data_IF_842362144162
#
_entry.id   IF_842362144162
#
_cell.length_a   1.000
_cell.length_b   1.000
_cell.length_c   1.000
_cell.angle_alpha   90.00
_cell.angle_beta   90.00
_cell.angle_gamma   90.00
#
_symmetry.space_group_name_H-M   'P 1'
#
loop_
_entity.id
_entity.type
_entity.pdbx_description
1 polymer ?
#
# COMPACT_ATOMS: atom_id res chain seq x y z
N UNK A 1 -0.49 15.80 -12.45
CA UNK A 1 0.25 14.73 -11.59
C UNK A 1 0.93 15.14 -10.48
N UNK A 2 1.50 15.81 -10.37
CA UNK A 2 1.68 16.75 -8.95
C UNK A 2 0.98 17.31 -7.56
N UNK A 3 -0.10 17.03 -8.20
CA UNK A 3 -1.12 17.29 -7.03
C UNK A 3 -1.54 15.85 -6.32
N UNK A 4 -1.42 15.20 -7.44
CA UNK A 4 -1.41 13.35 -7.13
C UNK A 4 -0.37 12.96 -6.23
N UNK A 5 1.05 13.52 -6.45
CA UNK A 5 2.14 12.69 -5.93
C UNK A 5 2.02 13.49 -4.86
N UNK A 6 1.63 14.74 -4.98
CA UNK A 6 1.75 15.65 -3.32
C UNK A 6 0.68 14.86 -2.14
N UNK A 7 -0.56 14.35 -2.72
CA UNK A 7 -1.51 13.52 -1.73
C UNK A 7 -0.89 12.51 -1.06
N UNK A 8 0.29 11.72 -2.33
CA UNK A 8 0.41 10.21 -1.87
C UNK A 8 1.65 10.59 -0.86
N UNK A 9 2.15 11.30 -0.98
CA UNK A 9 3.56 11.60 0.07
C UNK A 9 2.87 12.27 1.65
N UNK A 10 1.75 13.31 1.07
CA UNK A 10 0.95 13.26 2.40
C UNK A 10 0.57 12.26 3.33
N UNK A 11 -0.07 11.53 2.69
CA UNK A 11 -0.82 9.96 2.94
C UNK A 11 0.21 8.66 3.62
N UNK A 12 1.16 8.77 3.13
CA UNK A 12 2.43 7.99 3.52
C UNK A 12 2.97 8.43 4.62
N UNK A 13 3.04 9.90 4.68
CA UNK A 13 3.52 10.41 6.22
C UNK A 13 2.80 10.52 7.09
N UNK A 14 1.41 10.55 6.97
CA UNK A 14 0.23 10.51 8.26
C UNK A 14 0.00 9.04 8.51
N UNK A 15 -0.11 8.09 7.37
CA UNK A 15 -1.32 6.77 7.93
C UNK A 15 -0.01 5.76 8.21
N UNK A 16 1.27 5.78 7.31
CA UNK A 16 2.73 5.00 7.42
C UNK A 16 3.55 5.29 8.39
N UNK A 17 4.01 6.61 8.38
CA UNK A 17 5.22 7.12 9.25
C UNK A 17 4.34 7.54 10.25
N UNK A 18 3.65 8.39 10.69
CA UNK A 18 3.14 8.46 11.68
C UNK A 18 2.11 7.54 12.46
N UNK A 19 1.27 7.13 11.81
CA UNK A 19 0.26 6.16 12.87
C UNK A 19 0.75 4.73 12.72
N UNK A 20 1.10 3.91 11.91
CA UNK A 20 1.52 2.54 12.12
C UNK A 20 2.86 2.51 12.35
N UNK A 21 3.51 3.39 11.44
CA UNK A 21 5.41 3.47 11.73
C UNK A 21 5.93 3.92 13.03
N UNK A 22 4.89 4.73 14.01
CA UNK A 22 5.44 5.51 15.14
C UNK A 22 4.47 4.65 15.95
N UNK A 23 3.90 3.91 15.75
CA UNK A 23 2.99 2.85 16.83
C UNK A 23 3.96 1.56 17.33
N UNK A 24 4.06 1.04 16.20
CA UNK A 24 5.33 0.33 16.22
C UNK A 24 6.93 0.25 16.81
N UNK A 25 7.31 1.50 16.51
CA UNK A 25 8.17 1.52 16.76
C UNK A 25 8.59 2.26 18.56
N UNK A 26 7.36 2.87 19.19
CA UNK A 26 6.70 3.42 20.14
C UNK A 26 6.72 2.11 21.28
N UNK A 27 6.28 1.09 20.61
CA UNK A 27 5.90 0.25 21.59
C UNK A 27 6.76 -1.45 21.73
N UNK A 28 7.25 -1.20 20.64
CA UNK A 28 8.79 -2.54 20.61
C UNK A 28 9.96 -1.52 21.28
N UNK A 29 10.23 -0.05 21.44
CA UNK A 29 10.95 0.98 22.11
C UNK A 29 10.99 0.69 23.59
N UNK A 30 9.40 0.85 24.08
CA UNK A 30 9.11 0.48 25.42
C UNK A 30 9.36 -0.69 26.19
N UNK A 31 9.23 -1.45 24.66
CA UNK A 31 9.03 -2.96 25.64
C UNK A 31 11.01 -3.42 25.67
N UNK A 32 11.61 -2.82 24.64
CA UNK A 32 12.93 -3.03 24.77
C UNK A 32 13.88 -2.24 26.50
N UNK A 33 12.90 -0.93 26.30
CA UNK A 33 13.53 -0.19 27.72
C UNK A 33 13.01 -0.89 29.01
N UNK A 34 11.97 -1.14 29.22
CA UNK A 34 11.20 -1.67 30.45
C UNK A 34 11.42 -3.43 30.14
N UNK A 35 11.17 -3.82 29.94
CA UNK A 35 11.71 -5.49 29.77
C UNK A 35 12.56 -5.88 28.55
N UNK A 36 13.77 -5.36 28.79
CA UNK A 36 15.41 -5.61 28.13
C UNK A 36 15.13 -6.70 27.06
N UNK A 37 14.09 -5.90 26.13
CA UNK A 37 13.88 -6.40 25.16
C UNK A 37 12.93 -7.98 24.55
N UNK A 38 12.47 -8.40 25.73
CA UNK A 38 11.36 -9.37 25.99
C UNK A 38 9.55 -8.93 25.67
N UNK A 39 9.12 -9.80 25.06
CA UNK A 39 7.77 -10.04 25.07
C UNK A 39 7.29 -10.37 26.63
N UNK A 40 6.61 -8.98 27.25
CA UNK A 40 6.44 -9.25 28.89
C UNK A 40 5.08 -9.93 29.04
N UNK A 41 4.64 -10.41 29.74
CA UNK A 41 4.50 -11.16 30.54
C UNK A 41 3.01 -10.65 30.68
N UNK A 42 1.81 -10.85 30.16
CA UNK A 42 0.47 -9.97 30.78
C UNK A 42 -0.47 -10.64 31.67
N UNK A 43 -0.87 -9.45 32.25
CA UNK A 43 -2.05 -10.10 33.35
C UNK A 43 -3.15 -11.52 33.02
N UNK A 44 -3.51 -12.19 34.04
CA UNK A 44 -3.96 -13.24 33.66
C UNK A 44 -5.45 -12.29 32.51
N UNK A 45 -6.25 -12.80 32.05
CA UNK A 45 -7.36 -12.59 31.26
C UNK A 45 -8.45 -11.88 32.26
N UNK A 46 -9.11 -12.42 33.46
CA UNK A 46 -9.65 -12.57 34.35
C UNK A 46 -9.45 -10.78 35.38
N UNK A 47 -8.18 -10.75 35.21
CA UNK A 47 -6.96 -9.30 35.87
C UNK A 47 -7.55 -7.84 34.81
N UNK A 48 -7.78 -8.62 33.32
CA UNK A 48 -7.30 -7.41 32.45
C UNK A 48 -8.79 -6.52 32.34
N UNK A 49 -8.05 -4.90 32.42
CA UNK A 49 -9.54 -3.66 32.09
C UNK A 49 -10.83 -4.27 31.23
N UNK A 50 -11.18 -3.50 31.19
CA UNK A 50 -12.35 -3.04 29.64
C UNK A 50 -11.57 -2.47 28.96
N UNK A 51 -10.96 -1.45 29.04
CA UNK A 51 -9.64 -1.39 27.66
C UNK A 51 -8.89 -1.74 27.21
N UNK A 52 -8.44 -2.95 27.59
CA UNK A 52 -7.10 -4.14 27.57
C UNK A 52 -8.59 -5.46 26.31
N UNK A 53 -9.57 -5.65 27.17
CA UNK A 53 -10.52 -6.48 26.46
C UNK A 53 -10.84 -5.60 25.08
N UNK A 54 -11.36 -4.41 25.30
CA UNK A 54 -11.44 -3.78 24.00
C UNK A 54 -10.57 -3.29 23.06
N UNK A 55 -9.49 -3.49 23.07
CA UNK A 55 -8.54 -3.86 22.16
C UNK A 55 -8.30 -5.15 21.34
N UNK A 56 -8.14 -6.18 22.23
CA UNK A 56 -8.60 -7.83 21.69
C UNK A 56 -9.98 -7.60 20.79
N UNK A 57 -11.50 -7.24 21.54
CA UNK A 57 -12.01 -7.31 20.75
C UNK A 57 -12.38 -6.86 19.11
N UNK A 58 -11.78 -5.55 19.49
CA UNK A 58 -11.54 -4.35 18.16
C UNK A 58 -10.52 -5.17 16.99
N UNK A 59 -9.81 -6.11 17.40
CA UNK A 59 -8.50 -6.76 16.92
C UNK A 59 -9.23 -7.73 16.18
N UNK A 60 -9.83 -8.45 17.12
CA UNK A 60 -10.88 -10.12 16.21
C UNK A 60 -12.18 -9.17 15.26
N UNK A 61 -12.58 -7.98 15.48
CA UNK A 61 -13.66 -7.76 14.63
C UNK A 61 -12.92 -6.86 13.26
N UNK A 62 -11.94 -6.02 13.20
CA UNK A 62 -10.80 -5.57 12.48
C UNK A 62 -10.78 -6.75 11.44
N UNK A 63 -10.02 -7.89 12.08
CA UNK A 63 -9.97 -9.45 11.21
C UNK A 63 -10.81 -9.76 10.27
N UNK A 64 -12.36 -9.89 10.90
CA UNK A 64 -13.56 -10.85 10.65
C UNK A 64 -14.26 -9.66 9.04
N UNK A 65 -13.93 -8.31 9.53
CA UNK A 65 -14.18 -7.07 8.41
C UNK A 65 -13.38 -6.99 7.39
N UNK A 66 -11.44 -7.46 7.57
CA UNK A 66 -11.00 -7.34 6.85
C UNK A 66 -10.86 -8.55 5.69
N UNK A 67 -11.40 -10.04 6.28
CA UNK A 67 -11.74 -11.37 5.46
C UNK A 67 -13.11 -10.82 4.79
N UNK A 68 -13.87 -10.53 5.50
CA UNK A 68 -15.44 -10.34 4.42
C UNK A 68 -15.34 -9.59 3.49
N UNK A 69 -14.58 -8.29 3.29
CA UNK A 69 -14.06 -7.03 2.21
C UNK A 69 -13.09 -7.76 0.96
N UNK A 70 -11.45 -8.36 1.90
CA UNK A 70 -11.28 -9.11 0.64
C UNK A 70 -11.43 -9.95 0.02
N UNK A 71 -12.82 -11.00 0.51
CA UNK A 71 -13.65 -12.06 -0.25
C UNK A 71 -14.00 -11.22 -1.13
N UNK A 72 -14.80 -10.15 -1.31
CA UNK A 72 -15.43 -8.70 -2.02
C UNK A 72 -14.47 -8.38 -3.29
N UNK A 73 -13.33 -8.54 -2.68
CA UNK A 73 -12.25 -7.38 -3.65
C UNK A 73 -12.34 -6.01 -3.05
N UNK A 74 -13.34 -5.44 -2.00
CA UNK A 74 -13.25 -4.41 -1.16
C UNK A 74 -12.03 -3.94 -0.70
N UNK A 75 -11.20 -3.69 -1.33
CA UNK A 75 -9.36 -3.73 -0.28
C UNK A 75 -9.53 -2.24 0.33
N UNK A 76 -10.25 -1.67 -0.15
CA UNK A 76 -10.44 0.08 0.88
C UNK A 76 -11.35 -0.22 2.12
N UNK A 77 -12.52 -1.23 2.25
CA UNK A 77 -12.49 -1.17 3.62
C UNK A 77 -12.47 -2.03 4.43
N UNK A 78 -11.48 -2.90 3.96
CA UNK A 78 -10.97 -3.91 4.50
C UNK A 78 -9.55 -2.98 5.51
N UNK A 79 -9.03 -2.30 4.53
CA UNK A 79 -7.81 -1.76 5.00
C UNK A 79 -8.22 -0.74 5.87
N UNK A 80 -9.18 -0.09 5.88
CA UNK A 80 -10.23 1.21 6.83
C UNK A 80 -10.20 0.19 8.25
N UNK A 81 -10.62 -1.35 8.09
CA UNK A 81 -11.11 -1.53 9.67
C UNK A 81 -9.16 -1.67 10.03
N UNK A 82 -8.48 -2.29 9.27
CA UNK A 82 -7.05 -2.67 10.15
C UNK A 82 -6.68 -1.39 10.37
N UNK A 83 -7.02 0.29 9.93
CA UNK A 83 -6.52 1.58 10.36
C UNK A 83 -7.21 2.09 11.89
N UNK A 84 -9.03 1.56 11.97
CA UNK A 84 -9.47 1.73 12.71
C UNK A 84 -8.63 0.97 14.37
N UNK A 85 -8.19 -0.40 13.83
CA UNK A 85 -7.96 -1.06 15.11
C UNK A 85 -6.09 0.22 15.26
N UNK A 86 -5.55 0.57 14.59
CA UNK A 86 -3.98 1.32 14.66
C UNK A 86 -4.37 2.42 15.23
N UNK A 87 -5.68 3.04 15.39
CA UNK A 87 -6.04 4.59 15.54
C UNK A 87 -6.58 3.87 17.20
N UNK A 88 -7.05 3.61 17.29
CA UNK A 88 -7.96 2.54 18.76
C UNK A 88 -6.54 1.92 19.14
N UNK A 89 -5.27 1.26 19.39
CA UNK A 89 -4.18 1.06 20.05
C UNK A 89 -3.64 2.50 20.44
N UNK A 90 -3.21 3.29 19.30
CA UNK A 90 -2.54 4.86 19.60
C UNK A 90 -3.30 5.36 20.48
N UNK A 91 -4.50 5.15 20.63
CA UNK A 91 -5.37 6.22 21.51
C UNK A 91 -5.47 5.26 22.89
N UNK A 92 -5.49 4.03 22.75
CA UNK A 92 -5.14 3.48 24.05
C UNK A 92 -3.66 3.39 24.81
N UNK A 93 -3.06 3.38 24.13
CA UNK A 93 -1.44 3.80 24.48
C UNK A 93 -1.23 5.38 25.31
N UNK A 94 -1.79 6.58 24.54
CA UNK A 94 -2.52 8.01 25.34
C UNK A 94 -2.97 7.92 26.52
N UNK A 95 -3.66 6.79 26.40
CA UNK A 95 -4.78 6.87 27.46
C UNK A 95 -4.11 5.88 29.09
N UNK A 96 -3.41 4.75 28.56
CA UNK A 96 -3.18 4.26 29.74
C UNK A 96 -1.64 4.49 30.04
N UNK A 97 -1.19 5.21 29.69
CA UNK A 97 0.33 6.31 30.12
C UNK A 97 1.22 5.27 30.22
N UNK A 98 1.78 4.24 29.56
CA UNK A 98 2.60 3.34 30.37
C UNK A 98 4.01 3.95 30.71
N UNK A 99 4.42 4.74 30.10
CA UNK A 99 5.84 5.71 30.57
C UNK A 99 5.54 5.92 31.94
N UNK A 100 4.50 6.54 32.33
CA UNK A 100 3.90 7.56 33.62
C UNK A 100 4.23 5.94 34.69
N UNK A 101 3.67 4.66 34.20
CA UNK A 101 3.53 3.41 35.22
C UNK A 101 5.66 2.86 35.24
N UNK A 102 6.17 3.25 34.36
CA UNK A 102 7.25 2.69 34.12
C UNK A 102 8.37 3.22 34.87
N UNK A 103 7.85 4.86 35.05
CA UNK A 103 8.55 5.64 36.11
C UNK A 103 8.46 5.45 37.27
N UNK A 104 6.88 5.16 37.45
CA UNK A 104 6.92 4.47 39.17
C UNK A 104 7.40 3.28 39.85
N UNK A 105 7.41 2.46 39.08
CA UNK A 105 7.87 0.89 39.24
C UNK A 105 7.06 0.52 40.33
N UNK A 106 6.22 0.75 40.65
CA UNK A 106 5.44 -0.11 41.94
C UNK A 106 4.66 -1.35 41.56
N UNK A 107 5.17 -2.61 42.06
CA UNK A 107 4.65 -3.68 42.16
C UNK A 107 3.23 -4.02 41.37
N UNK A 108 2.16 -3.10 41.64
CA UNK A 108 1.37 -3.57 40.57
C UNK A 108 1.34 -3.03 39.25
N UNK A 109 2.13 -1.76 38.98
CA UNK A 109 2.42 -0.83 37.97
C UNK A 109 3.24 -2.17 37.41
N UNK A 110 4.03 -3.05 37.35
CA UNK A 110 4.65 -3.39 36.57
C UNK A 110 3.96 -4.57 35.71
N UNK A 111 3.06 -5.17 36.70
CA UNK A 111 1.90 -6.12 36.08
C UNK A 111 1.20 -5.46 35.13
N UNK A 112 0.56 -4.28 35.52
CA UNK A 112 -0.01 -3.54 34.30
C UNK A 112 0.66 -2.88 33.16
N UNK A 113 1.58 -2.27 33.18
CA UNK A 113 2.69 -1.48 32.47
C UNK A 113 2.60 -3.68 31.06
N UNK A 114 3.20 -4.28 31.81
CA UNK A 114 3.30 -5.67 31.32
C UNK A 114 1.51 -6.04 30.23
N UNK A 115 1.00 -5.97 30.40
CA UNK A 115 -0.50 -6.29 30.19
C UNK A 115 -0.57 -5.10 28.84
N UNK A 116 -0.47 -3.74 29.46
CA UNK A 116 -0.52 -2.40 28.24
C UNK A 116 0.46 -3.16 26.87
N UNK A 117 1.78 -3.03 27.53
CA UNK A 117 2.75 -3.31 26.38
C UNK A 117 2.49 -4.45 25.55
N UNK A 118 1.71 -5.78 25.96
CA UNK A 118 2.09 -7.00 25.74
C UNK A 118 0.60 -6.86 24.34
N UNK A 119 -0.98 -6.28 25.06
CA UNK A 119 -1.93 -5.99 24.12
C UNK A 119 -1.27 -5.22 23.07
N UNK A 120 -0.81 -3.93 23.32
CA UNK A 120 -0.52 -3.21 22.14
C UNK A 120 0.66 -4.02 20.91
N UNK A 121 1.28 -4.73 21.44
CA UNK A 121 2.30 -5.19 21.00
C UNK A 121 1.15 -6.54 19.82
N UNK A 122 1.02 -7.34 20.87
CA UNK A 122 0.05 -8.57 20.10
C UNK A 122 -0.99 -7.70 19.07
N UNK A 123 -1.89 -6.59 19.34
CA UNK A 123 -2.41 -5.96 18.38
C UNK A 123 -1.49 -5.53 16.76
N UNK A 124 -0.23 -4.74 17.63
CA UNK A 124 0.78 -4.45 15.91
C UNK A 124 1.03 -5.59 15.00
N UNK A 125 1.11 -6.80 16.08
CA UNK A 125 1.49 -8.66 15.41
C UNK A 125 0.30 -8.70 14.15
N UNK A 126 -0.88 -8.47 14.82
CA UNK A 126 -2.26 -8.92 13.74
C UNK A 126 -2.22 -7.61 13.02
N UNK A 127 -2.32 -6.45 13.02
CA UNK A 127 -2.23 -5.28 12.00
C UNK A 127 -1.05 -6.03 11.06
N UNK A 128 0.18 -5.89 11.21
CA UNK A 128 1.01 -6.55 10.76
C UNK A 128 0.77 -7.56 9.64
N UNK A 129 0.06 -8.75 9.81
CA UNK A 129 -0.12 -10.00 9.46
C UNK A 129 -1.04 -9.64 8.34
N UNK A 130 -2.05 -8.88 8.77
CA UNK A 130 -3.60 -8.34 7.69
C UNK A 130 -2.77 -7.24 6.78
N UNK A 131 -1.81 -6.55 6.97
CA UNK A 131 -1.06 -6.19 5.82
C UNK A 131 -0.45 -6.45 5.45
N UNK A 132 0.41 -7.93 5.28
CA UNK A 132 0.65 -8.11 4.37
C UNK A 132 0.80 -8.02 3.00
N UNK A 133 -0.35 -8.36 2.71
CA UNK A 133 -0.32 -8.96 0.98
C UNK A 133 -0.12 -7.56 0.21
N UNK A 134 -0.24 -6.49 0.93
CA UNK A 134 -0.42 -5.03 0.13
C UNK A 134 1.05 -4.49 0.87
N UNK A 135 1.84 -4.44 1.91
CA UNK A 135 3.13 -4.18 2.29
C UNK A 135 4.19 -5.06 2.60
N UNK A 136 3.85 -6.27 1.75
CA UNK A 136 5.20 -7.49 2.37
C UNK A 136 6.23 -6.91 2.78
N UNK A 137 7.46 -6.15 2.28
CA UNK A 137 8.81 -5.54 2.53
C UNK A 137 8.63 -5.14 3.81
N UNK A 138 7.70 -3.98 4.26
CA UNK A 138 7.33 -3.40 4.98
C UNK A 138 6.93 -4.38 6.53
N UNK A 139 5.82 -5.19 6.48
CA UNK A 139 5.46 -5.95 7.26
C UNK A 139 6.26 -7.01 7.83
N UNK A 140 6.95 -7.53 7.06
CA UNK A 140 8.42 -8.81 7.05
C UNK A 140 8.65 -7.78 8.21
N UNK A 141 9.39 -6.75 7.68
CA UNK A 141 10.83 -5.55 8.69
C UNK A 141 9.95 -5.45 10.37
N UNK A 142 8.54 -5.37 10.68
CA UNK A 142 7.68 -5.13 11.93
C UNK A 142 7.91 -6.66 12.40
N UNK A 143 7.54 -7.37 11.45
CA UNK A 143 7.32 -8.51 12.25
C UNK A 143 8.55 -9.46 12.79
N UNK A 144 9.73 -9.15 12.05
CA UNK A 144 11.16 -9.71 12.55
C UNK A 144 11.68 -8.88 13.76
N UNK A 145 11.10 -7.69 13.77
CA UNK A 145 11.35 -6.63 15.19
C UNK A 145 10.28 -6.99 16.20
N UNK A 146 9.18 -7.79 15.82
CA UNK A 146 8.35 -8.58 17.12
C UNK A 146 9.03 -9.69 17.66
N UNK A 147 10.30 -10.50 17.02
CA UNK A 147 10.50 -11.43 17.56
C UNK A 147 9.95 -12.63 16.75
N UNK A 148 9.38 -12.20 15.89
CA UNK A 148 8.46 -13.32 15.05
C UNK A 148 9.40 -14.42 14.41
N UNK A 149 9.53 -15.51 14.03
CA UNK A 149 10.55 -16.49 13.58
C UNK A 149 9.42 -16.88 12.01
N UNK A 150 8.16 -16.97 12.20
CA UNK A 150 7.64 -17.59 11.20
C UNK A 150 7.56 -16.65 10.23
N UNK A 151 7.53 -17.61 8.84
CA UNK A 151 7.11 -16.82 7.20
C UNK A 151 5.49 -16.61 7.63
N UNK A 152 5.67 -15.26 6.91
CA UNK A 152 4.30 -14.45 6.64
C UNK A 152 3.88 -14.69 5.54
N UNK A 153 4.69 -15.21 4.94
CA UNK A 153 4.17 -15.81 3.41
C UNK A 153 3.20 -17.27 3.64
N UNK A 154 3.62 -17.91 4.66
CA UNK A 154 3.12 -19.35 4.72
C UNK A 154 2.19 -19.40 5.56
N UNK A 155 1.74 -17.97 6.45
CA UNK A 155 0.97 -18.08 7.34
C UNK A 155 -0.48 -17.82 6.47
N UNK A 156 -1.41 -18.94 6.90
CA UNK A 156 -3.02 -18.63 6.85
C UNK A 156 -3.54 -17.92 7.39
N UNK A 157 -4.99 -16.77 7.20
CA UNK A 157 -5.64 -16.28 7.79
C UNK A 157 -5.73 -16.64 8.78
N UNK A 158 -6.41 -17.53 9.29
CA UNK A 158 -7.12 -18.86 10.22
C UNK A 158 -5.70 -18.17 11.33
N UNK A 159 -4.68 -19.06 10.94
CA UNK A 159 -3.41 -19.11 11.80
C UNK A 159 -2.73 -17.90 12.26
N UNK A 160 -3.08 -17.03 11.44
CA UNK A 160 -2.55 -15.20 11.91
C UNK A 160 -3.84 -14.90 13.47
N UNK A 161 -4.72 -15.14 13.17
CA UNK A 161 -5.99 -14.99 13.71
C UNK A 161 -6.29 -15.68 15.21
N UNK A 162 -5.51 -16.95 15.18
CA UNK A 162 -5.45 -17.53 16.28
C UNK A 162 -4.31 -17.60 17.04
N UNK A 163 -3.45 -17.06 16.25
CA UNK A 163 -1.78 -16.63 17.23
C UNK A 163 -1.89 -15.49 18.08
N UNK A 164 -0.69 -15.63 19.01
CA UNK A 164 -0.80 -14.57 19.75
C UNK A 164 0.64 -14.63 19.59
N UNK A 165 1.30 -13.24 20.46
CA UNK A 165 2.95 -13.07 20.70
C UNK A 165 3.34 -13.94 21.86
N UNK A 166 4.12 -14.82 21.48
CA UNK A 166 4.69 -15.77 22.81
C UNK A 166 5.24 -14.78 23.87
N UNK A 167 5.13 -15.18 24.84
CA UNK A 167 5.60 -14.39 26.10
C UNK A 167 7.13 -14.83 26.19
N UNK A 168 7.73 -14.13 27.09
CA UNK A 168 9.24 -14.07 27.04
C UNK A 168 10.58 -14.11 25.91
N UNK A 169 9.62 -14.41 24.41
CA UNK A 169 10.79 -14.35 23.67
C UNK A 169 11.40 -12.60 23.35
N UNK A 170 12.86 -13.29 22.62
CA UNK A 170 13.58 -11.22 22.34
C UNK A 170 12.50 -11.28 21.15
N UNK A 171 12.15 -10.09 21.23
CA UNK A 171 11.91 -8.94 20.36
C UNK A 171 13.60 -8.38 19.49
N UNK A 172 13.49 -8.77 17.98
CA UNK A 172 14.20 -7.90 17.59
C UNK A 172 14.85 -6.61 17.89
N UNK A 173 16.21 -5.73 16.70
CA UNK A 173 16.56 -4.81 16.85
C UNK A 173 14.99 -3.87 16.31
N UNK A 174 15.04 -2.88 17.25
CA UNK A 174 13.72 -2.00 16.76
C UNK A 174 14.54 -1.17 16.00
N UNK A 175 14.13 -0.83 14.15
CA UNK A 175 14.16 0.10 13.36
C UNK A 175 12.95 0.79 12.74
N UNK A 176 13.32 2.20 12.20
CA UNK A 176 12.34 3.13 11.78
C UNK A 176 12.16 2.02 10.00
N UNK A 177 10.45 1.46 10.33
CA UNK A 177 10.36 0.76 8.81
C UNK A 177 9.52 1.64 7.83
N UNK A 178 8.95 2.93 8.41
CA UNK A 178 8.51 4.52 8.19
C UNK A 178 9.00 4.91 7.63
N UNK A 179 10.20 5.56 7.00
CA UNK A 179 10.82 6.75 7.35
C UNK A 179 10.24 7.96 7.04
N UNK A 180 9.89 9.19 7.58
CA UNK A 180 9.40 10.15 7.28
C UNK A 180 10.16 10.79 5.75
N UNK A 181 9.19 11.00 4.95
CA UNK A 181 9.57 11.73 3.33
C UNK A 181 9.70 13.17 3.62
N UNK A 182 10.67 13.60 3.39
CA UNK A 182 10.99 15.21 2.70
C UNK A 182 9.89 15.36 1.34
N UNK A 183 8.55 16.17 1.90
CA UNK A 183 7.68 16.96 0.28
C UNK A 183 8.59 17.34 -0.63
N UNK A 184 9.89 18.24 -0.44
CA UNK A 184 10.07 18.87 -1.65
C UNK A 184 11.45 17.94 -2.03
N UNK A 185 12.24 17.08 -1.56
CA UNK A 185 13.37 16.02 -1.91
C UNK A 185 12.52 14.69 -2.43
N UNK A 186 11.37 14.15 -2.25
CA UNK A 186 10.64 13.19 -2.72
C UNK A 186 10.19 13.07 -3.94
N UNK A 187 9.66 14.73 -4.13
CA UNK A 187 9.25 15.37 -5.66
C UNK A 187 10.09 15.67 -6.77
N UNK A 188 11.59 16.18 -6.47
CA UNK A 188 12.31 16.01 -6.52
C UNK A 188 13.06 14.91 -7.37
N UNK A 189 13.23 13.91 -6.26
CA UNK A 189 13.50 13.00 -6.62
C UNK A 189 12.62 11.68 -7.59
N UNK A 190 11.39 11.91 -7.67
CA UNK A 190 10.62 11.00 -8.80
C UNK A 190 10.86 11.76 -9.91
N UNK A 191 10.65 13.26 -9.77
CA UNK A 191 10.92 14.12 -11.24
C UNK A 191 11.97 13.69 -12.08
N UNK A 192 13.48 13.86 -11.03
CA UNK A 192 14.86 12.76 -11.78
C UNK A 192 14.65 11.46 -12.31
N UNK A 193 14.01 10.65 -11.62
CA UNK A 193 13.24 9.21 -12.20
C UNK A 193 12.63 9.37 -13.15
N UNK A 194 11.55 10.15 -13.02
CA UNK A 194 10.74 10.05 -14.40
C UNK A 194 11.48 10.62 -15.74
N UNK A 195 12.13 11.59 -15.12
CA UNK A 195 12.82 11.90 -17.05
C UNK A 195 13.78 10.87 -16.64
N UNK A 196 14.78 10.51 -15.94
CA UNK A 196 15.18 8.91 -16.69
C UNK A 196 14.73 7.68 -17.20
N UNK A 197 13.81 7.52 -16.49
CA UNK A 197 12.20 6.59 -17.56
C UNK A 197 12.23 7.11 -18.72
N UNK A 198 11.85 8.46 -18.88
CA UNK A 198 11.13 8.34 -20.61
C UNK A 198 12.71 8.71 -21.22
N UNK A 199 13.44 9.25 -20.55
CA UNK A 199 15.13 8.86 -21.36
C UNK A 199 15.33 7.17 -21.83
N UNK A 200 15.12 6.49 -21.09
CA UNK A 200 15.08 4.93 -21.49
C UNK A 200 14.16 4.65 -22.15
N UNK A 201 12.85 4.60 -21.85
CA UNK A 201 12.28 4.45 -22.81
C UNK A 201 12.39 5.19 -24.65
N UNK A 202 12.47 6.15 -24.48
CA UNK A 202 13.28 6.45 -26.00
C UNK A 202 13.79 5.95 -27.03
N UNK A 203 15.23 5.12 -26.34
CA UNK A 203 15.84 4.27 -26.90
C UNK A 203 16.91 5.39 -27.20
N UNK A 204 18.25 4.58 -27.77
CA UNK A 204 19.38 5.38 -28.28
C UNK A 204 18.47 5.73 -29.53
N UNK A 205 18.78 7.17 -29.93
CA UNK A 205 18.82 8.18 -31.11
C UNK A 205 19.47 7.27 -31.90
N UNK A 206 19.72 6.70 -33.01
CA UNK A 206 20.39 6.49 -33.76
C UNK A 206 21.13 7.49 -34.39
N UNK A 207 22.08 8.61 -34.01
CA UNK A 207 23.03 9.32 -34.96
C UNK A 207 23.22 9.10 -35.96
N UNK A 208 22.25 9.23 -36.99
CA UNK A 208 23.02 9.37 -38.59
C UNK A 208 22.76 11.03 -38.89
N UNK A 209 23.86 10.97 -39.44
CA UNK A 209 24.61 11.59 -40.22
C UNK A 209 23.44 13.26 -40.40
N UNK A 210 24.48 14.11 -39.92
CA UNK A 210 24.27 15.55 -40.33
C UNK A 210 24.89 15.65 -42.09
N UNK A 211 24.19 15.57 -42.68
CA UNK A 211 24.62 16.19 -44.21
C UNK A 211 23.24 17.05 -45.47
N UNK A 212 23.08 17.73 -45.13
CA UNK A 212 22.73 18.58 -47.05
C UNK A 212 20.60 18.34 -46.80
N UNK A 213 20.10 19.37 -47.01
CA UNK A 213 19.83 20.29 -47.46
C UNK A 213 18.82 21.47 -47.08
N UNK A 214 18.36 22.67 -47.27
CA UNK A 214 17.62 23.85 -46.97
C UNK A 214 16.61 23.55 -47.55
N UNK A 215 14.83 23.76 -47.07
CA UNK A 215 13.98 24.32 -47.88
C UNK A 215 12.82 23.14 -47.98
N UNK A 216 12.12 23.16 -47.31
CA UNK A 216 10.67 23.44 -47.30
C UNK A 216 10.01 23.96 -45.92
N UNK A 217 9.11 24.26 -45.87
CA UNK A 217 8.29 24.78 -44.61
C UNK A 217 6.86 23.77 -44.87
N UNK A 218 7.56 22.79 -43.76
CA UNK A 218 5.76 22.33 -43.85
C UNK A 218 5.14 22.49 -42.34
N UNK A 219 4.32 23.04 -42.00
CA UNK A 219 3.60 23.74 -41.25
C UNK A 219 3.02 22.52 -40.50
N UNK A 220 3.90 22.11 -39.50
CA UNK A 220 2.77 21.07 -38.72
C UNK A 220 1.95 21.18 -38.04
N UNK A 221 0.87 20.67 -38.65
CA UNK A 221 -0.47 20.98 -38.44
C UNK A 221 -1.15 20.19 -36.70
N UNK A 222 -0.12 21.06 -35.50
CA UNK A 222 -0.63 20.35 -34.44
C UNK A 222 -2.41 21.03 -34.09
N UNK A 223 -3.32 19.93 -34.87
CA UNK A 223 -4.63 20.73 -34.37
C UNK A 223 -4.90 20.79 -32.96
N UNK A 224 -4.99 22.21 -32.69
CA UNK A 224 -4.95 22.59 -31.40
C UNK A 224 -6.15 21.75 -30.46
N UNK A 225 -5.40 21.82 -29.20
CA UNK A 225 -6.27 20.82 -28.33
C UNK A 225 -7.67 20.92 -28.31
N UNK A 226 -8.31 20.29 -28.23
CA UNK A 226 -9.97 21.02 -27.74
C UNK A 226 -10.08 22.10 -26.82
N UNK A 227 -10.27 22.98 -26.94
CA UNK A 227 -10.85 24.26 -26.23
C UNK A 227 -11.73 24.49 -25.36
N UNK A 228 -12.95 23.07 -25.24
CA UNK A 228 -13.90 22.82 -24.43
C UNK A 228 -13.91 21.72 -23.62
N UNK A 229 -13.35 21.95 -22.62
CA UNK A 229 -13.30 20.26 -21.51
C UNK A 229 -14.68 20.12 -21.13
N UNK A 230 -14.88 18.52 -21.98
CA UNK A 230 -15.88 18.00 -22.05
C UNK A 230 -16.06 17.74 -20.01
N UNK A 231 -17.71 18.08 -20.32
CA UNK A 231 -18.64 18.13 -18.96
C UNK A 231 -18.62 16.31 -18.88
N UNK A 232 -19.32 16.00 -17.19
CA UNK A 232 -19.61 15.06 -17.29
C UNK A 232 -20.67 14.16 -18.07
N UNK A 233 -21.95 15.14 -17.97
CA UNK A 233 -22.87 14.96 -19.64
C UNK A 233 -22.39 14.52 -20.17
N UNK A 234 -21.34 14.62 -20.95
CA UNK A 234 -20.95 14.58 -22.65
C UNK A 234 -20.02 12.72 -22.05
N UNK A 235 -19.40 13.00 -20.96
CA UNK A 235 -18.21 11.82 -20.77
C UNK A 235 -19.80 10.61 -20.30
N UNK A 236 -20.98 10.64 -19.93
CA UNK A 236 -22.05 9.71 -20.20
C UNK A 236 -22.58 9.48 -20.87
N UNK A 237 -22.52 9.78 -22.51
CA UNK A 237 -22.57 9.86 -23.91
C UNK A 237 -22.17 8.79 -24.38
N UNK A 238 -20.79 8.57 -23.69
CA UNK A 238 -19.77 7.42 -24.39
C UNK A 238 -20.33 6.02 -23.99
N UNK A 239 -20.51 5.37 -25.09
CA UNK A 239 -20.50 3.62 -24.50
C UNK A 239 -19.43 2.99 -24.48
N UNK A 240 -18.92 2.56 -23.15
CA UNK A 240 -17.64 2.31 -23.49
C UNK A 240 -18.01 0.32 -23.23
N UNK A 241 -17.23 -0.42 -24.11
CA UNK A 241 -17.40 -2.01 -23.75
C UNK A 241 -16.09 -2.24 -23.81
N UNK A 242 -16.57 -3.87 -23.35
CA UNK A 242 -15.02 -4.72 -23.17
C UNK A 242 -15.39 -5.39 -24.12
N UNK A 243 -14.28 -5.89 -24.90
CA UNK A 243 -14.31 -7.05 -25.60
C UNK A 243 -13.20 -7.96 -26.05
N UNK A 244 -13.44 -8.57 -26.32
CA UNK A 244 -12.17 -9.91 -26.73
C UNK A 244 -11.83 -9.77 -27.80
N UNK A 245 -10.19 -10.25 -28.10
CA UNK A 245 -9.29 -9.77 -29.54
C UNK A 245 -9.72 -11.58 -30.12
N UNK A 246 -9.97 -11.18 -31.20
CA UNK A 246 -10.24 -13.03 -31.75
C UNK A 246 -8.79 -12.95 -32.60
N UNK A 247 -8.85 -11.88 -33.17
CA UNK A 247 -7.75 -11.70 -34.34
C UNK A 247 -6.86 -10.11 -34.36
N UNK A 248 -5.34 -11.01 -34.29
CA UNK A 248 -4.37 -9.58 -34.12
C UNK A 248 -3.23 -10.20 -35.83
N UNK A 249 -3.34 -9.48 -36.55
CA UNK A 249 -2.61 -9.52 -37.67
C UNK A 249 -1.84 -8.43 -37.95
N UNK A 250 -0.48 -8.24 -38.79
CA UNK A 250 0.18 -7.33 -39.12
C UNK A 250 -0.28 -6.73 -40.49
N UNK A 251 -0.50 -5.90 -40.87
CA UNK A 251 -1.14 -5.39 -42.07
C UNK A 251 0.64 -5.34 -43.40
N UNK A 252 0.19 -6.17 -44.46
CA UNK A 252 1.49 -6.09 -45.05
C UNK A 252 1.60 -5.07 -45.69
N UNK A 253 2.97 -4.37 -45.90
CA UNK A 253 3.58 -2.87 -46.31
C UNK A 253 3.02 -2.11 -44.94
N UNK A 254 2.99 -2.09 -44.19
CA UNK A 254 2.77 -1.18 -42.71
C UNK A 254 3.36 -1.66 -41.78
N UNK A 255 4.93 -0.82 -40.56
CA UNK A 255 5.28 -1.28 -40.33
C UNK A 255 4.86 -1.22 -38.83
N UNK A 256 3.85 -0.33 -38.50
CA UNK A 256 3.22 0.20 -37.27
C UNK A 256 1.65 -0.59 -37.33
N UNK A 257 0.92 -0.91 -37.85
CA UNK A 257 -0.67 -0.88 -38.30
C UNK A 257 -1.02 -2.65 -38.10
N UNK A 258 -1.41 -2.74 -36.63
CA UNK A 258 -2.45 -3.97 -36.35
C UNK A 258 -3.76 -4.09 -37.15
N UNK A 259 -4.44 -4.90 -37.71
CA UNK A 259 -5.54 -5.38 -37.79
C UNK A 259 -6.00 -6.21 -36.30
N UNK A 260 -7.19 -5.84 -36.07
CA UNK A 260 -7.82 -7.05 -34.84
C UNK A 260 -9.20 -6.94 -34.94
N UNK A 261 -9.49 -7.83 -34.98
CA UNK A 261 -11.23 -8.23 -34.78
C UNK A 261 -11.48 -8.40 -33.59
N UNK A 262 -12.39 -7.55 -33.16
CA UNK A 262 -13.09 -7.21 -31.32
C UNK A 262 -13.89 -7.88 -31.53
N UNK A 263 -14.64 -8.87 -30.80
CA UNK A 263 -15.85 -9.14 -30.33
C UNK A 263 -16.27 -8.90 -28.98
N UNK A 264 -17.36 -7.61 -29.32
CA UNK A 264 -18.12 -7.59 -27.72
C UNK A 264 -19.21 -8.11 -27.50
N UNK A 265 -19.44 -9.00 -28.05
CA UNK A 265 -20.58 -10.07 -26.97
C UNK A 265 -21.60 -9.77 -28.44
N UNK A 266 -22.08 -8.51 -28.40
CA UNK A 266 -23.19 -8.36 -29.51
C UNK A 266 -22.81 -8.23 -30.91
N UNK A 267 -21.51 -7.63 -31.40
CA UNK A 267 -20.90 -7.63 -32.51
C UNK A 267 -19.64 -7.92 -32.75
N UNK A 268 -19.16 -8.52 -33.56
CA UNK A 268 -17.71 -8.36 -34.31
C UNK A 268 -17.00 -6.87 -34.75
N UNK A 269 -16.27 -6.57 -34.35
CA UNK A 269 -15.52 -5.40 -35.23
C UNK A 269 -14.35 -4.97 -35.61
N UNK A 270 -13.88 -5.04 -37.00
CA UNK A 270 -12.75 -5.04 -37.38
C UNK A 270 -12.47 -3.59 -37.57
N UNK A 271 -10.82 -3.42 -36.54
CA UNK A 271 -10.13 -1.97 -36.58
C UNK A 271 -8.63 -2.19 -36.59
N UNK A 272 -8.47 -1.36 -37.21
CA UNK A 272 -7.03 -1.02 -37.91
C UNK A 272 -5.91 -0.11 -36.89
N UNK A 273 -5.10 -0.30 -36.18
CA UNK A 273 -4.75 0.03 -34.74
C UNK A 273 -2.99 0.29 -34.80
N UNK A 274 -2.47 1.38 -34.35
CA UNK A 274 -1.27 1.84 -34.27
C UNK A 274 -0.23 1.29 -32.86
N UNK A 275 -1.23 0.41 -31.85
CA UNK A 275 -0.04 0.08 -31.04
C UNK A 275 -1.20 -1.01 -30.16
N UNK A 276 -0.46 -1.86 -29.82
CA UNK A 276 -0.35 -2.94 -28.89
C UNK A 276 -0.17 -2.98 -27.62
N UNK A 277 -0.62 -2.20 -26.86
CA UNK A 277 0.10 -2.19 -25.64
C UNK A 277 0.09 -3.05 -24.46
N UNK A 278 1.08 -4.32 -24.84
CA UNK A 278 0.78 -5.75 -24.03
C UNK A 278 1.56 -5.75 -23.06
N UNK A 279 1.05 -5.26 -21.74
CA UNK A 279 1.02 -5.73 -20.68
C UNK A 279 0.61 -6.12 -19.80
N UNK A 280 -0.72 -6.40 -20.18
CA UNK A 280 -2.18 -6.86 -19.64
C UNK A 280 -2.84 -7.63 -20.24
N UNK A 281 -3.04 -8.94 -20.40
CA UNK A 281 -4.23 -9.81 -21.20
C UNK A 281 -5.73 -8.98 -21.48
N UNK A 282 -6.06 -7.84 -21.01
CA UNK A 282 -7.14 -7.16 -21.22
C UNK A 282 -6.98 -5.81 -22.33
N UNK A 283 -7.58 -5.30 -23.12
CA UNK A 283 -7.21 -4.26 -24.46
C UNK A 283 -8.77 -3.72 -23.85
N UNK A 284 -8.84 -2.32 -22.85
CA UNK A 284 -9.83 -1.43 -23.34
C UNK A 284 -10.13 -0.54 -24.29
N UNK A 285 -10.97 -0.46 -25.43
CA UNK A 285 -10.48 0.36 -26.11
C UNK A 285 -11.93 1.63 -25.82
N UNK A 286 -12.22 3.06 -25.72
CA UNK A 286 -13.29 3.86 -26.07
C UNK A 286 -13.42 4.38 -27.69
N UNK A 287 -14.62 3.86 -27.98
CA UNK A 287 -14.83 4.01 -29.37
C UNK A 287 -15.77 5.22 -29.38
#
# INVERSE_FOLDING_TARGET
FRRVLFRSVGRYNSDLANDLGNLSSRVLSMITRYFNAEVPYPSPVSARTPADRQIAELGAHAAGRYQAAFTRFDFGVGLEAVWELVSAVNKYLVEMEPWTLAERNAGDDRARLATILYTSADAVRLVTGLLWPVLPNSTEKIWRQLGMTSDLSTLTFDQLVASSLTVGEKIGKVEPVFPRLGKAETLQKLGEAQEKFAAEMAGPKKQAAAAETAASSEESFIAPLVAEKLTIDDFVKLDLRVGEVRVAERIKGASKLLRLEIDLGVEVRDRKSTRLNSSHGYISYAV
#
